data_IF_868155482307
#
_entry.id   IF_868155482307
#
_cell.length_a   1.000
_cell.length_b   1.000
_cell.length_c   1.000
_cell.angle_alpha   90.00
_cell.angle_beta   90.00
_cell.angle_gamma   90.00
#
_symmetry.space_group_name_H-M   'P 1'
#
loop_
_entity.id
_entity.type
_entity.pdbx_description
1 polymer ?
#
# COMPACT_ATOMS: atom_id res chain seq x y z
N UNK A 1 -22.61 18.83 10.89
CA UNK A 1 -23.81 19.92 10.54
C UNK A 1 -23.87 21.29 10.50
N UNK A 2 -23.73 21.53 12.08
CA UNK A 2 -23.48 23.12 12.51
C UNK A 2 -22.48 24.01 11.43
N UNK A 3 -21.15 23.13 11.22
CA UNK A 3 -20.21 23.93 10.76
C UNK A 3 -21.04 23.98 9.12
N UNK A 4 -21.37 22.92 8.28
CA UNK A 4 -21.73 22.99 7.17
C UNK A 4 -23.48 24.79 6.43
N UNK A 5 -23.76 24.04 7.69
CA UNK A 5 -24.94 25.32 7.80
C UNK A 5 -24.22 26.60 8.08
N UNK A 6 -23.51 27.18 8.63
CA UNK A 6 -22.79 28.54 8.84
C UNK A 6 -22.37 28.69 7.52
N UNK A 7 -21.15 27.84 7.46
CA UNK A 7 -20.73 27.87 6.08
C UNK A 7 -21.51 28.41 4.61
N UNK A 8 -22.70 28.05 4.56
CA UNK A 8 -23.96 28.07 3.28
C UNK A 8 -24.66 29.66 3.77
N UNK A 9 -24.78 29.70 5.04
CA UNK A 9 -25.55 30.91 5.34
C UNK A 9 -24.60 32.22 5.09
N UNK A 10 -23.01 31.61 5.63
CA UNK A 10 -22.46 33.73 5.27
C UNK A 10 -22.46 33.23 3.80
N UNK A 11 -22.12 32.67 3.32
CA UNK A 11 -21.85 32.36 1.34
C UNK A 11 -23.72 32.78 1.04
N UNK A 12 -25.08 32.49 1.66
CA UNK A 12 -26.05 32.79 1.26
C UNK A 12 -26.34 34.34 1.22
N UNK A 13 -25.73 34.78 2.83
CA UNK A 13 -26.39 36.04 3.00
C UNK A 13 -25.61 37.36 2.66
N UNK A 14 -24.16 36.82 1.78
CA UNK A 14 -23.08 38.05 1.84
C UNK A 14 -22.91 38.99 2.97
N UNK A 15 -22.78 38.51 4.14
CA UNK A 15 -22.37 39.13 5.48
C UNK A 15 -21.14 38.99 5.48
N UNK A 16 -20.62 40.42 6.00
CA UNK A 16 -19.09 40.69 5.79
C UNK A 16 -19.25 40.58 7.55
N UNK A 17 -18.88 39.29 8.17
CA UNK A 17 -18.76 38.78 9.13
C UNK A 17 -17.15 38.83 9.65
N UNK A 18 -16.86 39.29 10.54
CA UNK A 18 -15.31 39.52 11.43
C UNK A 18 -15.36 38.35 12.41
N UNK A 19 -15.99 37.93 12.97
CA UNK A 19 -15.69 36.18 13.71
C UNK A 19 -17.21 35.10 13.65
N UNK A 20 -16.58 34.24 13.37
CA UNK A 20 -18.00 33.32 14.04
C UNK A 20 -17.87 32.73 15.28
N UNK A 21 -18.79 32.83 15.77
CA UNK A 21 -18.80 31.97 17.14
C UNK A 21 -19.87 30.42 17.28
N UNK A 22 -19.20 29.57 17.16
CA UNK A 22 -20.27 27.86 17.67
C UNK A 22 -20.28 27.70 18.77
N UNK A 23 -21.89 27.33 18.92
CA UNK A 23 -21.97 27.09 20.79
C UNK A 23 -21.90 25.19 20.39
N UNK A 24 -21.34 24.50 21.08
CA UNK A 24 -22.38 23.10 21.32
C UNK A 24 -22.11 22.74 22.56
N UNK A 25 -23.24 21.98 23.32
CA UNK A 25 -23.03 21.40 24.77
C UNK A 25 -22.67 19.68 24.80
N UNK A 26 -21.60 19.61 23.76
CA UNK A 26 -20.86 18.75 24.15
C UNK A 26 -19.06 18.70 24.04
N UNK A 27 -18.97 18.71 25.75
CA UNK A 27 -17.58 18.65 25.63
C UNK A 27 -16.55 17.96 25.14
N UNK A 28 -17.34 16.80 24.72
CA UNK A 28 -16.24 15.62 23.80
C UNK A 28 -16.53 15.92 22.58
N UNK A 29 -16.84 16.72 22.23
CA UNK A 29 -17.20 17.02 20.62
C UNK A 29 -16.17 18.19 20.32
N UNK A 30 -16.45 19.41 21.36
CA UNK A 30 -15.09 20.51 21.75
C UNK A 30 -14.13 19.72 22.03
N UNK A 31 -13.71 18.78 22.73
CA UNK A 31 -12.39 18.47 22.82
C UNK A 31 -11.94 17.85 21.64
N UNK A 32 -12.79 16.97 20.61
CA UNK A 32 -12.53 16.40 19.29
C UNK A 32 -11.67 17.79 18.48
N UNK A 33 -12.57 18.86 18.15
CA UNK A 33 -12.36 19.78 17.32
C UNK A 33 -11.15 20.56 17.79
N UNK A 34 -11.12 20.62 18.87
CA UNK A 34 -9.88 21.05 19.35
C UNK A 34 -8.25 20.57 18.96
N UNK A 35 -8.40 19.14 18.42
CA UNK A 35 -7.31 18.51 18.61
C UNK A 35 -7.01 17.68 16.88
N UNK A 36 -5.81 17.56 16.59
CA UNK A 36 -5.58 17.04 15.41
C UNK A 36 -5.93 16.10 14.83
N UNK A 37 -7.21 15.86 13.78
CA UNK A 37 -7.33 14.78 13.03
C UNK A 37 -7.20 13.40 13.04
N UNK A 38 -5.51 13.13 13.10
CA UNK A 38 -5.06 11.99 12.90
C UNK A 38 -4.88 11.50 14.74
N UNK A 39 -5.51 11.99 15.11
CA UNK A 39 -5.48 11.55 16.92
C UNK A 39 -6.38 10.59 17.28
N UNK A 40 -7.51 10.94 16.39
CA UNK A 40 -8.78 10.09 16.62
C UNK A 40 -9.43 8.96 15.78
N UNK A 41 -10.03 8.05 15.78
CA UNK A 41 -10.89 7.07 14.87
C UNK A 41 -11.28 7.12 13.25
N UNK A 42 -10.88 6.70 12.29
CA UNK A 42 -11.26 7.30 11.16
C UNK A 42 -12.67 8.04 11.40
N UNK A 43 -13.47 7.73 12.11
CA UNK A 43 -15.13 8.20 11.68
C UNK A 43 -15.22 9.64 12.13
N UNK A 44 -14.48 9.84 13.57
CA UNK A 44 -14.34 11.10 13.90
C UNK A 44 -13.21 12.08 13.56
N UNK A 45 -12.51 11.30 12.88
CA UNK A 45 -10.77 12.15 12.29
C UNK A 45 -11.67 12.74 10.91
N UNK A 46 -12.74 12.38 9.92
CA UNK A 46 -13.27 12.61 8.94
C UNK A 46 -13.94 13.79 9.67
N UNK A 47 -14.67 13.94 10.62
CA UNK A 47 -15.30 15.03 11.00
C UNK A 47 -15.11 16.15 11.44
N UNK A 48 -13.66 16.07 12.14
CA UNK A 48 -12.83 17.23 12.38
C UNK A 48 -12.05 17.71 11.62
N UNK A 49 -11.70 16.94 10.83
CA UNK A 49 -11.00 17.22 9.48
C UNK A 49 -12.09 18.45 8.85
N UNK A 50 -13.50 18.06 8.59
CA UNK A 50 -14.43 19.06 7.56
C UNK A 50 -14.70 20.01 8.78
N UNK A 51 -14.35 20.10 9.65
CA UNK A 51 -14.94 21.30 10.36
C UNK A 51 -13.94 21.70 10.90
N UNK A 52 -12.43 22.05 10.72
CA UNK A 52 -11.60 22.39 10.48
C UNK A 52 -11.16 23.17 9.28
N UNK A 53 -11.50 22.40 8.06
CA UNK A 53 -11.23 23.35 6.92
C UNK A 53 -12.39 23.68 6.34
N UNK A 54 -13.47 24.05 6.58
CA UNK A 54 -15.08 24.70 6.53
C UNK A 54 -14.86 26.02 6.67
N UNK A 55 -14.25 25.87 8.35
CA UNK A 55 -14.69 27.38 9.07
C UNK A 55 -13.35 27.43 10.05
N UNK A 56 -12.03 27.55 9.31
CA UNK A 56 -10.57 27.65 10.38
C UNK A 56 -10.79 28.76 11.53
N UNK A 57 -11.14 29.51 11.12
CA UNK A 57 -11.57 31.13 12.11
C UNK A 57 -12.67 30.78 12.83
N UNK A 58 -13.84 29.74 12.94
CA UNK A 58 -14.81 29.93 13.96
C UNK A 58 -13.97 29.51 15.36
N UNK A 59 -14.59 30.13 16.01
CA UNK A 59 -14.52 30.11 17.99
C UNK A 59 -15.28 29.21 18.58
N UNK A 60 -14.74 28.01 18.62
CA UNK A 60 -15.93 26.94 19.31
C UNK A 60 -16.04 27.22 20.85
N UNK A 61 -17.31 27.37 21.58
CA UNK A 61 -17.30 27.31 22.56
C UNK A 61 -18.64 26.17 23.22
N UNK A 62 -18.46 26.09 24.37
CA UNK A 62 -19.16 25.17 24.93
C UNK A 62 -20.79 26.35 25.96
N UNK A 63 -21.82 25.28 25.57
CA UNK A 63 -23.11 25.88 25.80
C UNK A 63 -23.86 24.59 26.43
N UNK A 64 -24.25 25.29 28.11
CA UNK A 64 -25.13 24.21 28.69
C UNK A 64 -25.72 23.90 28.60
N UNK A 65 -26.71 22.70 28.50
CA UNK A 65 -27.88 22.27 27.85
C UNK A 65 -29.07 22.97 28.24
N UNK A 66 -29.56 23.69 29.48
CA UNK A 66 -30.17 24.49 29.73
C UNK A 66 -30.15 25.83 29.06
N UNK A 67 -29.19 26.26 28.11
CA UNK A 67 -29.01 27.65 27.52
C UNK A 67 -28.78 27.26 26.28
N UNK A 68 -29.34 25.73 25.99
CA UNK A 68 -29.00 25.31 24.10
C UNK A 68 -29.92 25.11 23.78
N UNK A 69 -30.45 26.43 22.92
CA UNK A 69 -32.14 26.55 22.24
C UNK A 69 -32.25 25.20 21.20
N UNK A 70 -31.01 24.54 20.85
CA UNK A 70 -31.18 23.28 19.68
C UNK A 70 -31.63 22.23 20.95
N UNK A 71 -31.77 21.98 21.90
CA UNK A 71 -32.57 21.16 22.64
C UNK A 71 -33.83 21.06 22.89
N UNK A 72 -34.50 22.57 22.67
CA UNK A 72 -36.00 22.68 22.10
C UNK A 72 -36.39 21.61 21.45
N UNK A 73 -35.99 21.46 19.72
CA UNK A 73 -36.02 20.49 19.08
C UNK A 73 -35.57 19.24 19.10
N UNK A 74 -34.58 19.23 19.83
CA UNK A 74 -33.82 17.37 19.31
C UNK A 74 -34.42 17.09 20.86
N UNK A 75 -34.80 17.24 21.90
CA UNK A 75 -35.55 16.54 22.99
C UNK A 75 -36.86 16.80 22.89
N UNK A 76 -37.88 17.52 22.50
CA UNK A 76 -39.28 17.51 22.27
C UNK A 76 -39.52 18.47 23.08
N UNK A 77 -40.60 19.22 22.81
CA UNK A 77 -41.42 20.22 23.48
C UNK A 77 -42.76 20.62 23.36
N UNK A 78 -43.75 20.24 23.75
CA UNK A 78 -45.37 20.32 23.31
C UNK A 78 -45.31 21.98 22.41
N UNK A 79 -46.05 22.27 21.54
CA UNK A 79 -46.57 23.61 20.65
C UNK A 79 -47.19 24.59 21.77
N UNK A 80 -47.95 24.34 22.26
CA UNK A 80 -48.18 24.99 24.07
C UNK A 80 -47.11 25.65 24.25
N UNK A 81 -46.42 24.96 24.77
CA UNK A 81 -45.27 25.62 25.69
C UNK A 81 -43.88 25.98 24.90
N UNK A 82 -43.74 25.96 23.59
CA UNK A 82 -43.10 26.33 22.63
C UNK A 82 -43.24 27.93 22.38
N UNK A 83 -44.24 28.21 22.76
CA UNK A 83 -45.07 29.70 22.37
C UNK A 83 -44.41 30.39 23.23
N UNK A 84 -44.35 29.77 24.54
CA UNK A 84 -43.77 30.79 25.70
C UNK A 84 -42.66 30.38 26.39
N UNK A 85 -42.22 29.65 25.19
CA UNK A 85 -40.53 28.98 25.54
C UNK A 85 -39.53 30.57 25.22
N UNK A 86 -39.50 31.37 26.46
CA UNK A 86 -38.09 32.53 25.80
C UNK A 86 -36.59 32.13 25.21
N UNK A 87 -36.39 30.99 25.62
CA UNK A 87 -35.04 30.62 25.12
C UNK A 87 -34.83 30.42 23.54
N UNK A 88 -36.01 29.42 23.27
CA UNK A 88 -36.10 29.17 21.69
C UNK A 88 -36.48 30.59 20.92
N UNK A 89 -37.09 31.54 21.16
CA UNK A 89 -37.20 32.89 20.14
C UNK A 89 -36.24 33.88 20.11
N UNK A 90 -35.77 33.77 21.76
CA UNK A 90 -34.51 35.29 22.22
C UNK A 90 -33.25 34.52 22.01
N UNK A 91 -32.77 33.33 22.19
CA UNK A 91 -32.20 33.02 22.69
C UNK A 91 -31.96 33.13 24.45
N UNK A 92 -30.47 32.55 24.95
CA UNK A 92 -30.14 32.83 25.72
C UNK A 92 -29.57 34.30 26.28
N UNK A 93 -29.72 34.55 27.33
CA UNK A 93 -29.74 36.05 27.88
C UNK A 93 -28.48 36.59 27.43
N UNK A 94 -27.27 35.98 27.44
CA UNK A 94 -26.04 36.45 27.50
C UNK A 94 -25.74 36.49 25.78
N UNK A 95 -26.13 36.45 25.02
CA UNK A 95 -26.10 36.50 23.48
C UNK A 95 -26.82 37.78 23.55
N UNK A 96 -27.84 38.47 24.09
CA UNK A 96 -27.97 40.21 24.11
C UNK A 96 -27.36 41.28 24.51
N UNK A 97 -26.58 40.71 25.91
CA UNK A 97 -26.05 41.82 26.90
C UNK A 97 -24.91 42.28 26.29
N UNK A 98 -23.91 41.90 25.28
CA UNK A 98 -23.09 42.14 24.67
C UNK A 98 -21.77 41.72 25.45
N UNK A 99 -22.18 40.98 26.46
CA UNK A 99 -21.30 39.81 27.18
C UNK A 99 -20.51 38.69 26.65
N UNK A 100 -19.42 38.46 26.65
CA UNK A 100 -18.86 37.33 26.08
C UNK A 100 -19.69 36.33 27.42
N UNK A 101 -19.72 35.28 26.40
CA UNK A 101 -20.10 33.81 26.90
C UNK A 101 -19.45 33.53 28.57
N UNK A 102 -20.04 33.39 29.39
CA UNK A 102 -19.44 32.99 30.43
C UNK A 102 -18.30 31.88 29.92
N UNK A 103 -17.14 32.41 30.08
CA UNK A 103 -15.97 31.37 29.66
C UNK A 103 -15.98 30.19 30.65
N UNK A 104 -16.68 29.10 30.62
CA UNK A 104 -16.27 28.34 31.46
C UNK A 104 -15.23 27.43 30.88
N UNK A 105 -13.95 27.83 30.80
CA UNK A 105 -13.05 27.35 30.71
C UNK A 105 -13.55 25.93 31.17
N UNK A 106 -14.29 24.81 30.50
CA UNK A 106 -14.60 23.27 31.14
C UNK A 106 -12.95 22.85 31.12
N UNK A 107 -12.52 22.44 32.59
CA UNK A 107 -11.86 21.56 33.05
C UNK A 107 -11.14 20.98 31.95
N UNK A 108 -9.67 21.46 31.63
CA UNK A 108 -9.33 20.45 30.21
C UNK A 108 -9.41 19.12 30.73
N UNK A 109 -10.54 18.45 29.92
CA UNK A 109 -10.45 16.38 30.20
C UNK A 109 -9.10 16.21 29.81
N UNK A 110 -8.36 15.66 30.76
CA UNK A 110 -6.98 15.41 30.43
C UNK A 110 -7.31 14.97 28.95
N UNK A 111 -6.21 15.03 28.37
CA UNK A 111 -6.17 14.43 27.16
C UNK A 111 -6.20 12.80 26.66
N UNK A 112 -5.60 12.12 27.87
CA UNK A 112 -6.08 10.81 27.67
C UNK A 112 -7.11 10.07 28.71
N UNK A 113 -8.31 10.71 28.56
CA UNK A 113 -9.82 10.45 29.01
C UNK A 113 -11.07 10.66 27.93
N UNK A 114 -10.37 11.31 26.74
CA UNK A 114 -11.27 12.07 25.78
C UNK A 114 -11.83 9.98 24.96
N UNK A 115 -12.67 10.07 24.57
CA UNK A 115 -13.14 8.69 23.96
C UNK A 115 -12.45 8.96 22.08
N UNK A 116 -12.21 7.47 21.60
CA UNK A 116 -12.02 7.41 20.41
C UNK A 116 -11.05 8.19 20.23
N UNK A 117 -9.99 8.15 20.74
CA UNK A 117 -8.13 8.21 20.31
C UNK A 117 -7.90 6.98 19.98
N UNK A 118 -6.98 6.99 19.05
CA UNK A 118 -6.27 5.83 18.47
C UNK A 118 -5.27 5.51 19.92
N UNK A 119 -5.79 4.27 19.98
CA UNK A 119 -4.42 3.81 20.97
C UNK A 119 -3.08 3.12 20.13
N UNK A 120 -2.15 3.96 20.15
CA UNK A 120 -0.94 3.42 19.90
C UNK A 120 -0.27 2.77 20.94
N UNK A 121 -1.04 1.16 20.81
CA UNK A 121 0.08 0.22 21.67
C UNK A 121 1.44 -0.04 20.62
N UNK A 122 2.63 0.55 21.31
CA UNK A 122 3.81 -0.31 20.79
C UNK A 122 4.38 -1.72 21.12
N UNK A 123 3.27 -2.74 20.83
CA UNK A 123 3.95 -3.86 21.30
C UNK A 123 5.39 -4.14 20.71
N UNK A 124 5.84 -5.14 21.46
CA UNK A 124 6.89 -5.35 20.88
C UNK A 124 6.91 -6.61 21.39
N UNK A 125 6.80 -7.46 20.10
CA UNK A 125 6.69 -8.58 19.29
C UNK A 125 7.76 -9.01 19.61
N UNK A 126 8.83 -9.77 21.03
CA UNK A 126 9.38 -11.29 20.78
C UNK A 126 9.17 -12.31 20.02
N UNK A 127 10.24 -12.40 19.33
CA UNK A 127 9.87 -13.88 18.28
C UNK A 127 10.41 -14.71 19.28
N UNK A 128 10.11 -15.78 19.78
CA UNK A 128 10.37 -17.12 19.94
C UNK A 128 12.05 -17.51 19.80
N UNK A 129 12.50 -17.94 20.27
CA UNK A 129 14.03 -18.52 19.89
C UNK A 129 13.62 -19.98 18.84
N UNK A 130 13.95 -19.60 17.62
CA UNK A 130 13.73 -20.67 16.37
C UNK A 130 14.93 -21.32 16.54
N UNK A 131 15.41 -22.81 16.52
CA UNK A 131 16.12 -23.86 16.32
C UNK A 131 17.46 -23.16 14.83
N UNK A 132 18.23 -23.04 15.49
CA UNK A 132 19.43 -22.63 14.79
C UNK A 132 19.95 -23.87 13.24
N UNK A 133 18.79 -25.16 13.39
CA UNK A 133 18.94 -26.15 12.64
C UNK A 133 18.22 -25.75 11.61
N UNK A 134 17.14 -25.15 11.91
CA UNK A 134 16.13 -25.08 11.45
C UNK A 134 16.31 -23.61 10.27
N UNK A 135 17.23 -23.15 10.85
CA UNK A 135 17.41 -21.69 9.87
C UNK A 135 18.73 -21.71 9.47
N UNK A 136 19.67 -22.57 9.36
CA UNK A 136 20.52 -23.15 8.28
C UNK A 136 19.81 -23.35 7.08
N UNK A 137 18.96 -23.66 6.92
CA UNK A 137 18.70 -24.14 5.63
C UNK A 137 17.62 -23.40 4.63
N UNK A 138 17.55 -23.01 3.59
CA UNK A 138 17.27 -22.37 2.83
C UNK A 138 16.05 -22.87 1.77
N UNK A 139 15.86 -24.32 1.62
CA UNK A 139 14.59 -24.44 1.24
C UNK A 139 14.40 -26.15 1.61
N UNK A 140 12.70 -25.64 1.86
CA UNK A 140 12.29 -26.79 2.33
C UNK A 140 12.74 -28.35 2.33
N UNK A 141 12.92 -28.81 1.07
CA UNK A 141 13.77 -30.00 0.70
C UNK A 141 15.06 -30.47 1.20
N UNK A 142 16.23 -29.38 1.11
CA UNK A 142 17.19 -29.66 2.00
C UNK A 142 16.97 -30.22 2.92
N UNK A 143 15.94 -28.96 4.25
CA UNK A 143 15.69 -29.57 5.52
C UNK A 143 15.18 -30.91 5.56
N UNK A 144 14.23 -31.39 4.96
CA UNK A 144 13.26 -32.61 5.62
C UNK A 144 14.42 -33.60 4.88
N UNK A 145 15.06 -33.56 3.80
CA UNK A 145 16.33 -34.55 3.67
C UNK A 145 17.36 -34.76 4.49
N UNK A 146 17.81 -33.63 5.08
CA UNK A 146 18.78 -33.87 5.80
C UNK A 146 18.23 -34.72 6.95
N UNK A 147 16.95 -33.70 7.98
CA UNK A 147 16.40 -34.08 8.42
C UNK A 147 15.94 -36.03 8.78
N UNK A 148 15.60 -36.12 7.86
CA UNK A 148 15.14 -37.71 7.76
C UNK A 148 15.89 -38.23 7.97
N UNK A 149 17.58 -37.90 6.67
CA UNK A 149 18.73 -38.98 7.27
C UNK A 149 18.98 -39.06 8.31
N UNK A 150 19.69 -37.79 9.35
CA UNK A 150 19.69 -37.73 10.12
C UNK A 150 18.64 -38.81 11.47
N UNK A 151 17.45 -38.16 11.28
CA UNK A 151 16.93 -39.42 12.01
C UNK A 151 17.14 -40.80 12.10
N UNK A 152 17.10 -41.54 10.44
CA UNK A 152 17.50 -42.92 10.18
C UNK A 152 18.41 -43.45 10.89
N UNK A 153 19.67 -42.52 10.90
CA UNK A 153 20.69 -42.85 11.63
C UNK A 153 20.47 -42.94 13.04
N UNK A 154 19.92 -42.20 13.92
CA UNK A 154 19.32 -42.18 15.12
C UNK A 154 18.50 -42.98 15.44
N UNK A 155 17.45 -43.69 14.89
CA UNK A 155 17.21 -45.07 15.08
C UNK A 155 18.16 -46.18 15.24
N UNK A 156 18.94 -46.10 13.73
CA UNK A 156 19.50 -47.63 13.30
C UNK A 156 20.37 -47.58 14.88
N UNK A 157 21.01 -46.81 15.39
CA UNK A 157 21.93 -46.30 16.72
C UNK A 157 20.77 -47.25 17.49
N UNK A 158 19.51 -46.53 17.98
CA UNK A 158 18.74 -46.92 18.87
C UNK A 158 18.52 -48.50 19.00
N UNK A 159 17.57 -48.72 17.48
CA UNK A 159 17.58 -50.36 17.18
C UNK A 159 18.83 -50.98 17.37
N UNK A 160 19.90 -51.02 17.66
CA UNK A 160 21.02 -51.69 17.45
C UNK A 160 20.97 -52.40 16.22
N UNK A 161 20.95 -51.58 15.35
CA UNK A 161 20.13 -52.38 14.06
C UNK A 161 20.90 -51.72 12.63
N UNK A 162 22.28 -52.31 12.33
CA UNK A 162 22.91 -51.42 11.42
C UNK A 162 22.73 -52.15 9.97
N UNK A 163 21.82 -53.37 9.94
CA UNK A 163 21.39 -53.68 8.73
C UNK A 163 20.39 -52.84 8.42
N UNK A 164 20.74 -52.04 7.16
CA UNK A 164 20.29 -50.51 6.40
C UNK A 164 19.25 -51.21 5.77
N UNK A 165 18.07 -50.97 6.03
CA UNK A 165 16.74 -51.62 4.89
C UNK A 165 17.14 -50.33 4.00
N UNK A 166 17.61 -50.40 3.37
CA UNK A 166 17.43 -49.31 1.85
C UNK A 166 18.41 -47.90 1.31
N UNK A 167 18.86 -48.04 0.74
CA UNK A 167 19.88 -46.72 0.14
C UNK A 167 19.15 -45.41 0.09
N UNK A 168 17.34 -45.42 -0.55
CA UNK A 168 16.29 -44.24 -0.32
C UNK A 168 15.69 -43.65 0.45
N UNK A 169 15.47 -42.95 0.58
CA UNK A 169 14.86 -41.57 1.44
C UNK A 169 13.46 -41.79 1.18
N UNK A 170 12.55 -42.97 1.57
CA UNK A 170 11.17 -42.79 1.49
C UNK A 170 10.14 -41.58 1.72
N UNK A 171 9.22 -41.00 0.88
CA UNK A 171 8.00 -40.07 1.28
C UNK A 171 7.60 -39.95 2.98
N UNK A 172 7.24 -41.14 2.97
CA UNK A 172 7.05 -41.63 4.85
C UNK A 172 8.18 -40.95 5.95
N UNK A 173 9.11 -40.92 5.57
CA UNK A 173 10.32 -40.94 6.46
C UNK A 173 10.58 -39.20 6.12
N UNK A 174 10.44 -38.20 4.81
CA UNK A 174 10.58 -36.81 4.31
C UNK A 174 8.70 -36.23 5.13
N UNK A 175 7.45 -37.22 5.07
CA UNK A 175 6.61 -36.46 6.52
C UNK A 175 6.93 -36.86 6.98
N UNK A 176 7.14 -37.44 7.94
CA UNK A 176 7.75 -37.73 9.71
C UNK A 176 8.80 -36.28 9.82
N UNK A 177 9.87 -35.98 8.83
CA UNK A 177 10.59 -35.26 9.31
C UNK A 177 9.65 -33.66 9.13
N UNK A 178 9.01 -33.76 8.66
CA UNK A 178 7.99 -32.34 7.95
C UNK A 178 7.29 -32.01 9.55
N UNK A 179 6.64 -33.40 9.87
CA UNK A 179 5.93 -33.34 10.89
C UNK A 179 6.58 -33.02 12.67
N UNK A 180 8.11 -33.40 12.33
CA UNK A 180 9.10 -32.98 13.61
C UNK A 180 9.19 -31.62 13.82
N UNK A 181 9.38 -31.07 12.24
CA UNK A 181 9.22 -29.58 12.38
C UNK A 181 8.48 -28.76 12.68
N UNK A 182 7.43 -29.20 12.46
CA UNK A 182 6.12 -28.22 12.56
C UNK A 182 5.84 -28.33 13.68
N UNK A 183 5.75 -29.33 14.91
CA UNK A 183 6.07 -29.83 16.23
C UNK A 183 6.83 -28.93 16.86
N UNK A 184 8.28 -28.27 16.61
CA UNK A 184 8.94 -27.74 17.13
C UNK A 184 8.40 -26.21 16.23
N UNK A 185 8.48 -25.80 16.35
CA UNK A 185 7.90 -24.48 15.36
C UNK A 185 6.48 -23.93 16.21
N UNK A 186 5.87 -25.28 16.56
CA UNK A 186 4.35 -24.79 17.23
C UNK A 186 4.72 -25.02 18.67
N UNK A 187 5.49 -25.88 19.16
CA UNK A 187 6.29 -25.57 20.64
C UNK A 187 6.87 -24.45 20.86
N UNK A 188 7.49 -23.62 20.14
CA UNK A 188 7.85 -22.84 20.08
C UNK A 188 6.97 -21.42 20.47
N UNK A 189 6.11 -21.51 19.44
CA UNK A 189 5.31 -20.27 19.20
C UNK A 189 3.81 -20.41 20.13
N UNK A 190 3.23 -21.72 20.49
CA UNK A 190 2.40 -21.70 20.85
C UNK A 190 2.32 -22.57 22.02
N UNK A 191 3.51 -22.63 22.81
CA UNK A 191 3.56 -23.52 24.00
C UNK A 191 2.35 -23.51 24.89
N UNK A 192 1.64 -21.71 25.01
CA UNK A 192 0.94 -22.05 26.25
C UNK A 192 -0.27 -22.87 25.74
N UNK A 193 -0.73 -22.49 24.15
CA UNK A 193 -2.25 -22.99 23.62
C UNK A 193 -1.91 -24.81 24.00
N UNK A 194 -0.24 -25.06 23.71
CA UNK A 194 -0.42 -26.69 23.08
C UNK A 194 -0.45 -27.23 25.28
N UNK A 195 -0.04 -26.57 26.11
CA UNK A 195 -0.23 -26.68 27.24
C UNK A 195 -1.64 -26.86 27.96
N UNK A 196 -2.17 -25.55 27.73
CA UNK A 196 -3.91 -25.59 27.85
C UNK A 196 -4.66 -26.73 26.96
N UNK A 197 -4.39 -27.36 25.77
CA UNK A 197 -4.93 -28.65 25.27
C UNK A 197 -4.51 -29.98 25.60
N UNK A 198 -3.43 -29.83 25.80
CA UNK A 198 -2.42 -31.32 26.55
C UNK A 198 -3.33 -31.06 28.22
N UNK A 199 -4.12 -30.54 29.14
CA UNK A 199 -4.62 -30.46 30.15
C UNK A 199 -6.13 -30.39 29.76
N UNK A 200 -6.93 -30.27 28.83
CA UNK A 200 -7.98 -30.26 28.33
C UNK A 200 -8.43 -29.20 28.87
N UNK A 201 -7.84 -27.74 29.25
CA UNK A 201 -7.99 -26.37 29.45
C UNK A 201 -8.70 -25.73 27.86
N UNK A 202 -9.49 -25.07 28.23
CA UNK A 202 -9.87 -23.31 27.23
C UNK A 202 -8.51 -22.55 26.81
N UNK A 203 -8.14 -22.93 25.93
CA UNK A 203 -7.70 -21.47 25.31
C UNK A 203 -7.62 -20.49 25.73
N UNK A 204 -6.57 -19.47 26.46
CA UNK A 204 -6.76 -18.37 26.72
C UNK A 204 -7.36 -17.43 25.97
N UNK A 205 -7.93 -16.78 26.78
CA UNK A 205 -8.92 -15.68 25.55
C UNK A 205 -8.32 -14.50 24.89
N UNK A 206 -7.39 -14.32 24.99
CA UNK A 206 -6.47 -13.53 24.14
C UNK A 206 -5.37 -14.20 23.24
N UNK A 207 -5.67 -15.39 22.89
CA UNK A 207 -4.79 -16.57 21.98
C UNK A 207 -5.83 -16.21 20.65
N UNK A 208 -4.88 -16.18 19.57
CA UNK A 208 -5.88 -15.74 18.14
C UNK A 208 -6.39 -17.15 17.93
N UNK A 209 -5.83 -18.35 17.97
CA UNK A 209 -6.15 -19.15 17.50
C UNK A 209 -7.60 -20.06 18.10
N UNK A 210 -8.20 -19.15 19.21
CA UNK A 210 -9.41 -19.44 19.81
C UNK A 210 -10.53 -19.68 18.87
N UNK A 211 -10.52 -18.85 18.30
CA UNK A 211 -11.49 -18.58 16.89
C UNK A 211 -11.37 -20.15 15.76
N UNK A 212 -10.06 -20.35 15.67
CA UNK A 212 -10.20 -22.40 15.14
C UNK A 212 -10.57 -23.07 15.44
N UNK A 213 -11.24 -23.66 16.94
CA UNK A 213 -11.24 -24.71 17.91
C UNK A 213 -10.00 -25.58 17.56
N UNK A 214 -9.00 -25.38 17.76
CA UNK A 214 -7.66 -25.66 17.99
C UNK A 214 -7.64 -27.32 18.55
N UNK A 215 -6.95 -28.49 17.84
CA UNK A 215 -6.99 -29.32 18.65
C UNK A 215 -5.81 -30.38 18.32
N UNK A 216 -5.14 -31.12 19.59
CA UNK A 216 -3.97 -32.04 19.09
C UNK A 216 -4.32 -32.66 18.46
N UNK A 217 -3.83 -33.38 17.20
CA UNK A 217 -3.81 -35.08 17.06
C UNK A 217 -3.32 -35.47 17.43
N UNK A 218 -3.20 -37.40 16.96
CA UNK A 218 -2.26 -38.35 17.68
C UNK A 218 -1.05 -38.40 17.34
N UNK A 219 -0.28 -37.46 16.68
CA UNK A 219 1.17 -36.84 16.56
C UNK A 219 1.30 -35.55 17.31
N UNK A 220 0.90 -35.50 18.40
CA UNK A 220 0.69 -33.84 18.88
C UNK A 220 0.93 -32.90 17.70
N UNK A 221 0.28 -32.74 16.79
CA UNK A 221 0.19 -31.34 16.07
C UNK A 221 -0.76 -30.64 16.20
N UNK A 222 -0.60 -29.58 16.77
CA UNK A 222 -1.94 -28.86 16.79
C UNK A 222 -2.44 -28.31 15.24
N UNK A 223 -3.97 -28.73 15.20
CA UNK A 223 -4.29 -28.72 13.82
C UNK A 223 -5.89 -27.92 14.10
N UNK A 224 -6.48 -27.40 13.51
CA UNK A 224 -7.81 -26.47 13.01
C UNK A 224 -8.83 -27.15 13.07
N UNK A 225 -10.20 -27.15 13.74
CA UNK A 225 -10.96 -28.08 14.03
C UNK A 225 -12.66 -27.84 13.49
N UNK A 226 -13.67 -28.98 13.64
CA UNK A 226 -14.47 -28.96 14.01
C UNK A 226 -15.61 -28.59 12.60
N UNK A 227 -15.07 -27.19 11.65
CA UNK A 227 -15.67 -26.93 10.53
C UNK A 227 -15.88 -27.76 9.19
N UNK A 228 -15.32 -28.48 9.17
CA UNK A 228 -15.03 -29.50 7.61
C UNK A 228 -14.97 -31.07 8.33
N UNK A 229 -15.73 -31.30 9.07
CA UNK A 229 -15.92 -32.91 9.57
C UNK A 229 -16.33 -33.85 8.84
N UNK A 230 -17.70 -33.24 8.16
CA UNK A 230 -18.01 -34.15 7.27
C UNK A 230 -18.39 -34.18 5.59
N UNK A 231 -17.40 -33.41 5.48
CA UNK A 231 -16.63 -33.07 4.13
C UNK A 231 -16.25 -34.17 3.26
N UNK A 232 -15.96 -34.91 2.17
CA UNK A 232 -15.08 -35.54 1.35
C UNK A 232 -14.40 -34.84 0.92
N UNK A 233 -13.04 -34.60 2.11
CA UNK A 233 -11.95 -34.11 2.16
C UNK A 233 -10.84 -34.78 2.78
N UNK A 234 -9.66 -34.73 2.37
CA UNK A 234 -8.59 -35.54 2.80
C UNK A 234 -8.43 -35.08 4.72
N UNK A 235 -8.13 -35.78 5.58
CA UNK A 235 -7.67 -35.65 6.74
C UNK A 235 -7.19 -33.90 6.77
N UNK A 236 -6.14 -33.46 6.29
CA UNK A 236 -5.12 -32.89 6.58
C UNK A 236 -5.90 -31.55 5.76
N UNK A 237 -6.68 -31.61 4.70
CA UNK A 237 -7.72 -30.70 4.12
C UNK A 237 -8.80 -30.42 5.71
N UNK A 238 -9.73 -31.27 5.80
CA UNK A 238 -10.60 -31.04 6.71
C UNK A 238 -9.87 -30.34 8.24
N UNK A 239 -8.42 -30.97 8.74
CA UNK A 239 -8.24 -30.53 9.43
C UNK A 239 -6.26 -29.85 9.21
N UNK A 240 -6.53 -29.13 9.01
CA UNK A 240 -4.60 -28.68 8.47
C UNK A 240 -3.99 -28.19 9.34
N UNK A 241 -2.65 -28.36 9.52
CA UNK A 241 -1.86 -28.03 10.55
C UNK A 241 -1.71 -26.52 10.74
N UNK A 242 -1.32 -26.10 12.25
CA UNK A 242 -1.70 -24.89 11.77
C UNK A 242 0.05 -24.16 12.71
N UNK A 243 0.36 -23.51 11.09
CA UNK A 243 1.79 -22.91 11.59
C UNK A 243 1.97 -21.59 12.00
N UNK A 244 2.76 -21.34 12.75
CA UNK A 244 3.35 -19.89 13.03
C UNK A 244 3.12 -18.80 11.62
N UNK A 245 3.04 -18.03 11.93
CA UNK A 245 2.51 -16.97 10.86
C UNK A 245 4.45 -16.34 10.56
N UNK A 246 5.08 -16.03 11.53
CA UNK A 246 6.94 -15.45 11.28
C UNK A 246 7.78 -16.76 11.09
N UNK A 247 7.64 -17.25 11.80
CA UNK A 247 8.28 -19.06 11.62
C UNK A 247 9.14 -19.21 9.98
N UNK A 248 10.03 -19.50 10.35
CA UNK A 248 11.21 -19.74 8.97
C UNK A 248 10.59 -20.84 8.48
N UNK A 249 9.88 -21.93 9.43
CA UNK A 249 9.61 -23.58 8.48
C UNK A 249 8.05 -22.81 7.66
N UNK A 250 7.75 -21.69 7.94
CA UNK A 250 6.74 -21.22 7.37
C UNK A 250 6.61 -20.48 5.94
N UNK A 251 7.94 -19.81 6.13
CA UNK A 251 8.82 -19.45 5.16
C UNK A 251 9.42 -20.38 4.01
N UNK A 252 9.72 -21.38 4.29
CA UNK A 252 10.32 -22.45 3.63
C UNK A 252 9.33 -23.27 3.19
N UNK A 253 8.43 -23.42 3.86
CA UNK A 253 7.19 -23.94 3.67
C UNK A 253 6.29 -23.11 2.19
N UNK A 254 5.57 -21.69 2.30
CA UNK A 254 5.58 -21.36 1.40
C UNK A 254 6.36 -21.26 0.48
N UNK A 255 7.45 -20.75 0.50
CA UNK A 255 8.67 -20.65 -0.93
C UNK A 255 8.79 -22.51 -1.76
N UNK A 256 8.50 -23.31 -0.91
CA UNK A 256 8.21 -24.74 -1.52
C UNK A 256 6.77 -24.82 -2.29
N UNK A 257 5.54 -24.12 -1.78
CA UNK A 257 4.89 -24.21 -2.50
C UNK A 257 4.34 -22.62 -3.55
N UNK A 258 5.64 -21.79 -3.66
CA UNK A 258 5.27 -21.02 -4.52
C UNK A 258 6.39 -21.59 -5.64
N UNK A 259 6.80 -22.37 -5.57
CA UNK A 259 8.01 -23.05 -6.98
C UNK A 259 7.64 -22.49 -8.52
N UNK A 260 6.38 -22.92 -8.77
CA UNK A 260 5.10 -23.06 -9.50
C UNK A 260 5.34 -21.54 -9.92
N UNK A 261 5.75 -20.73 -9.29
CA UNK A 261 5.20 -18.78 -9.40
C UNK A 261 3.91 -18.21 -9.41
N UNK A 262 3.18 -19.50 -8.68
CA UNK A 262 1.69 -19.08 -8.95
C UNK A 262 1.46 -17.85 -7.88
N UNK A 263 0.23 -17.35 -8.43
CA UNK A 263 -0.15 -15.69 -7.44
C UNK A 263 -0.50 -16.05 -6.25
N UNK A 264 -1.13 -14.58 -5.54
CA UNK A 264 -0.73 -14.98 -4.02
C UNK A 264 -2.48 -15.79 -3.76
N UNK A 265 -3.47 -15.73 -4.34
CA UNK A 265 -4.62 -16.82 -4.25
C UNK A 265 -4.59 -18.42 -4.46
N UNK A 266 -3.29 -18.84 -5.24
CA UNK A 266 -2.71 -20.25 -5.82
C UNK A 266 -2.29 -20.87 -4.99
N UNK A 267 -0.93 -19.93 -4.95
CA UNK A 267 -0.30 -20.41 -3.87
C UNK A 267 -1.08 -19.95 -2.31
N UNK A 268 -1.70 -19.64 -1.43
CA UNK A 268 -2.32 -19.72 -0.68
C UNK A 268 -3.84 -20.34 -0.55
N UNK A 269 -4.62 -20.74 -1.66
CA UNK A 269 -5.39 -22.14 -1.60
C UNK A 269 -4.40 -23.60 -1.65
N UNK A 270 -3.54 -23.73 -2.49
CA UNK A 270 -2.68 -24.73 -1.91
C UNK A 270 -1.80 -25.02 -0.56
N UNK A 271 -1.27 -23.98 0.18
CA UNK A 271 -0.97 -23.84 1.25
C UNK A 271 -2.59 -24.25 2.19
N UNK A 272 -3.74 -24.08 1.81
CA UNK A 272 -4.87 -24.80 2.61
C UNK A 272 -5.37 -25.81 3.16
N UNK A 273 -4.80 -26.73 1.32
CA UNK A 273 -5.03 -27.56 1.77
C UNK A 273 -4.50 -28.80 2.66
N UNK A 274 -2.92 -28.50 3.39
CA UNK A 274 -3.00 -29.02 4.31
C UNK A 274 -2.36 -27.76 5.58
N UNK A 275 -2.30 -26.74 5.02
CA UNK A 275 -1.45 -25.80 6.87
C UNK A 275 -2.47 -24.75 6.64
N UNK A 276 -2.46 -24.64 7.99
CA UNK A 276 -3.09 -22.77 8.59
C UNK A 276 -2.65 -22.17 8.66
N UNK A 277 -2.22 -20.97 8.22
CA UNK A 277 -1.68 -19.96 8.76
C UNK A 277 -2.38 -18.52 9.45
N UNK A 278 -2.10 -18.28 10.58
CA UNK A 278 -2.82 -16.96 10.70
C UNK A 278 -2.06 -15.63 10.03
N UNK A 279 -3.16 -15.11 9.24
CA UNK A 279 -2.83 -14.20 8.52
C UNK A 279 -1.85 -14.24 7.53
N UNK A 280 -2.23 -15.96 6.76
CA UNK A 280 -1.34 -16.43 5.66
C UNK A 280 -1.59 -15.40 4.28
N UNK A 281 -2.60 -15.13 4.07
CA UNK A 281 -2.93 -14.56 2.58
C UNK A 281 -1.56 -13.40 3.04
N UNK A 282 -1.67 -12.67 3.84
CA UNK A 282 -0.30 -11.27 4.12
C UNK A 282 0.97 -11.94 3.96
N UNK A 283 1.28 -12.91 4.77
CA UNK A 283 2.48 -13.65 4.77
C UNK A 283 2.97 -14.16 3.02
N UNK A 284 2.03 -15.21 2.66
CA UNK A 284 2.29 -15.71 1.13
C UNK A 284 2.68 -14.02 0.46
N UNK A 285 1.67 -13.18 0.19
CA UNK A 285 2.45 -12.29 -0.33
C UNK A 285 3.40 -11.48 -0.31
N UNK A 286 4.00 -10.94 1.30
CA UNK A 286 5.20 -10.84 1.37
C UNK A 286 6.04 -11.77 0.87
N UNK A 287 6.26 -12.98 0.65
CA UNK A 287 7.53 -13.77 0.58
C UNK A 287 7.01 -13.56 -0.94
N UNK A 288 6.17 -13.74 -2.19
CA UNK A 288 6.09 -13.41 -3.53
C UNK A 288 6.69 -12.50 -3.94
N UNK A 289 6.39 -11.24 -3.23
CA UNK A 289 7.14 -9.76 -3.08
C UNK A 289 8.71 -10.04 -3.23
N UNK A 290 8.77 -11.09 -2.11
CA UNK A 290 10.79 -10.82 -1.81
C UNK A 290 11.16 -12.04 -3.23
N UNK A 291 9.87 -12.67 -3.83
CA UNK A 291 10.77 -13.85 -4.86
C UNK A 291 11.59 -12.76 -6.11
N UNK A 292 12.85 -13.39 -6.41
CA UNK A 292 13.52 -12.59 -7.17
C UNK A 292 13.02 -12.40 -8.77
N UNK A 293 12.43 -14.17 -9.32
CA UNK A 293 11.84 -14.25 -10.47
C UNK A 293 10.53 -14.21 -10.59
N UNK A 294 9.48 -13.57 -9.46
CA UNK A 294 8.52 -12.58 -10.01
C UNK A 294 8.63 -11.17 -9.93
N UNK A 295 9.67 -11.04 -9.30
CA UNK A 295 9.68 -9.45 -9.50
C UNK A 295 10.57 -9.07 -10.74
N UNK A 296 10.94 -10.20 -11.40
CA UNK A 296 11.44 -9.80 -12.57
C UNK A 296 10.64 -10.05 -13.92
N UNK A 297 9.73 -10.90 -13.67
CA UNK A 297 8.49 -11.26 -14.55
C UNK A 297 7.25 -9.97 -14.70
N UNK A 298 6.95 -9.66 -13.25
CA UNK A 298 6.25 -8.28 -13.13
C UNK A 298 6.69 -6.65 -13.13
N UNK A 299 8.49 -6.92 -13.61
CA UNK A 299 8.69 -5.48 -13.71
C UNK A 299 8.31 -5.06 -15.27
N UNK A 300 7.48 -3.84 -14.97
CA UNK A 300 6.90 -3.27 -16.44
C UNK A 300 7.88 -2.79 -16.94
N UNK A 301 7.76 -2.45 -18.22
CA UNK A 301 8.56 -1.69 -19.38
C UNK A 301 8.55 -0.13 -18.78
N UNK A 302 9.53 0.44 -18.55
CA UNK A 302 9.42 1.81 -17.63
C UNK A 302 8.86 2.52 -19.07
N UNK A 303 7.76 3.43 -19.10
CA UNK A 303 7.01 4.08 -19.60
C UNK A 303 7.78 5.68 -19.38
N UNK A 304 8.49 5.95 -20.60
CA UNK A 304 9.13 7.08 -20.18
C UNK A 304 7.94 7.57 -20.18
N UNK A 305 8.29 9.09 -19.59
CA UNK A 305 7.85 10.50 -19.56
C UNK A 305 8.47 11.38 -20.85
N UNK A 306 7.47 11.49 -21.91
CA UNK A 306 7.59 12.52 -22.76
C UNK A 306 8.06 13.79 -22.03
N UNK A 307 9.62 14.50 -22.17
CA UNK A 307 9.69 15.72 -21.77
C UNK A 307 8.71 16.81 -22.31
N UNK A 308 8.36 18.08 -21.92
CA UNK A 308 7.71 19.04 -22.52
C UNK A 308 8.18 19.88 -23.52
N UNK A 309 7.70 19.67 -24.76
CA UNK A 309 8.16 20.65 -26.11
C UNK A 309 8.66 21.63 -25.41
N UNK A 310 10.42 21.88 -26.37
CA UNK A 310 10.92 23.33 -26.17
C UNK A 310 10.16 24.61 -26.63
N UNK A 311 9.76 26.15 -25.93
CA UNK A 311 9.39 26.93 -26.23
C UNK A 311 9.47 27.17 -27.91
N UNK A 312 10.62 26.74 -28.76
CA UNK A 312 10.49 27.11 -30.23
C UNK A 312 9.64 26.18 -30.95
N UNK A 313 9.14 25.22 -30.73
CA UNK A 313 8.13 24.34 -31.06
C UNK A 313 6.64 24.57 -30.68
N UNK A 314 6.08 25.34 -29.57
CA UNK A 314 5.02 25.64 -29.23
C UNK A 314 4.52 27.13 -29.40
N UNK A 315 5.59 28.17 -29.70
CA UNK A 315 5.97 29.76 -29.76
C UNK A 315 6.02 29.87 -30.77
N UNK A 316 4.82 31.09 -31.62
CA UNK A 316 4.76 31.36 -33.03
C UNK A 316 6.02 32.40 -33.02
N UNK A 317 7.03 31.85 -34.25
CA UNK A 317 7.73 32.44 -35.04
C UNK A 317 7.73 32.52 -36.48
N UNK A 318 8.82 33.28 -36.79
CA UNK A 318 9.07 33.20 -38.28
C UNK A 318 9.25 32.41 -38.83
N UNK A 319 9.07 31.80 -40.06
CA UNK A 319 9.52 30.50 -40.34
C UNK A 319 11.19 30.68 -40.52
N UNK A 320 11.47 29.36 -39.98
CA UNK A 320 13.29 28.97 -39.49
C UNK A 320 13.60 29.67 -39.04
N UNK A 321 13.33 30.66 -38.08
CA UNK A 321 14.01 31.52 -36.77
C UNK A 321 14.91 30.30 -35.89
N UNK A 322 13.80 29.25 -35.97
CA UNK A 322 14.42 28.07 -34.61
C UNK A 322 14.88 26.89 -35.83
N UNK A 323 15.68 26.45 -35.67
CA UNK A 323 16.00 25.44 -36.83
C UNK A 323 17.05 24.27 -36.21
N UNK A 324 16.13 22.99 -36.37
CA UNK A 324 17.38 21.69 -36.44
C UNK A 324 17.35 21.08 -37.65
N UNK A 325 18.95 21.13 -37.49
CA UNK A 325 19.55 20.72 -38.59
C UNK A 325 20.01 18.88 -38.00
N UNK A 326 19.40 17.71 -39.60
CA UNK A 326 20.20 16.52 -39.07
C UNK A 326 20.60 16.08 -40.75
N UNK A 327 21.56 14.88 -40.58
CA UNK A 327 22.04 14.61 -42.25
C UNK A 327 21.10 13.07 -42.22
N UNK A 328 20.63 13.32 -43.46
CA UNK A 328 20.08 11.54 -43.84
C UNK A 328 21.27 10.99 -44.53
N UNK A 329 21.49 9.76 -44.41
CA UNK A 329 22.22 9.07 -45.54
C UNK A 329 23.37 7.96 -45.16
N UNK A 330 23.91 7.45 -46.39
CA UNK A 330 24.38 7.76 -47.39
C UNK A 330 23.44 7.63 -48.42
N UNK A 331 23.04 7.99 -49.23
CA UNK A 331 22.08 7.98 -50.91
C UNK A 331 23.18 8.53 -51.98
N UNK A 332 22.73 7.47 -53.07
CA UNK A 332 23.63 7.39 -54.38
C UNK A 332 22.77 9.02 -54.99
N UNK A 333 24.34 9.63 -54.95
CA UNK A 333 23.62 10.69 -55.94
C UNK A 333 24.39 10.43 -57.27
N UNK A 334 23.88 10.90 -58.31
CA UNK A 334 24.28 11.30 -60.07
C UNK A 334 23.84 12.61 -60.62
N UNK A 335 25.29 13.11 -61.20
CA UNK A 335 25.17 14.31 -61.58
C UNK A 335 24.95 14.69 -63.01
N UNK A 336 24.73 13.40 -63.76
CA UNK A 336 24.12 13.47 -64.77
C UNK A 336 23.46 11.90 -65.55
N UNK A 337 22.38 12.35 -66.02
CA UNK A 337 21.72 11.11 -66.36
C UNK A 337 22.28 10.43 -67.73
N UNK A 338 23.18 10.90 -67.67
CA UNK A 338 24.24 10.09 -69.36
C UNK A 338 24.72 8.62 -68.92
N UNK A 339 25.03 7.58 -69.77
CA UNK A 339 25.23 5.96 -69.56
C UNK A 339 26.83 6.24 -69.72
N UNK A 340 27.14 5.70 -68.43
CA UNK A 340 28.80 5.97 -67.90
C UNK A 340 29.44 6.58 -66.64
N UNK A 341 28.39 7.40 -66.02
CA UNK A 341 28.65 8.40 -65.05
C UNK A 341 28.99 7.67 -63.97
N UNK A 342 29.90 7.16 -62.67
CA UNK A 342 30.02 7.46 -61.57
C UNK A 342 29.03 7.72 -60.83
N UNK A 343 28.19 6.79 -60.05
CA UNK A 343 27.70 7.33 -58.48
C UNK A 343 28.49 7.30 -57.39
N UNK A 344 28.42 8.60 -56.82
CA UNK A 344 29.26 9.02 -55.53
C UNK A 344 28.06 9.13 -54.41
N UNK A 345 28.49 8.66 -53.12
CA UNK A 345 28.08 8.99 -51.78
C UNK A 345 27.78 10.37 -51.40
N UNK A 346 26.65 10.49 -51.47
CA UNK A 346 26.29 11.68 -50.76
C UNK A 346 25.13 11.62 -49.66
N UNK A 347 25.04 13.11 -49.19
CA UNK A 347 23.75 12.79 -48.06
C UNK A 347 23.04 14.19 -48.03
N UNK A 348 21.59 14.01 -47.53
CA UNK A 348 20.97 14.84 -47.11
C UNK A 348 20.82 16.14 -46.00
N UNK A 349 21.18 17.19 -46.04
CA UNK A 349 21.22 18.19 -44.98
C UNK A 349 19.30 18.64 -44.68
N UNK A 350 19.27 18.31 -43.93
CA UNK A 350 17.53 18.41 -43.67
C UNK A 350 17.95 19.43 -42.47
N UNK A 351 17.17 20.64 -43.07
CA UNK A 351 16.87 22.13 -41.52
C UNK A 351 15.06 21.69 -41.53
N UNK A 352 15.11 21.83 -40.13
CA UNK A 352 13.29 21.97 -40.31
C UNK A 352 13.25 22.86 -39.05
N UNK A 353 12.24 23.80 -39.50
CA UNK A 353 12.03 24.79 -38.70
C UNK A 353 10.71 24.02 -37.36
N UNK A 354 11.56 24.71 -36.07
CA UNK A 354 11.03 23.97 -34.99
C UNK A 354 9.36 24.36 -34.68
N UNK A 355 9.07 25.48 -35.45
CA UNK A 355 7.79 26.43 -35.37
C UNK A 355 6.87 26.11 -35.88
N UNK A 356 7.16 25.99 -37.55
CA UNK A 356 6.28 25.17 -38.33
C UNK A 356 6.26 24.31 -38.66
N UNK A 357 7.30 23.40 -38.49
CA UNK A 357 7.84 21.93 -39.02
C UNK A 357 8.02 21.69 -40.69
N UNK A 358 8.29 22.89 -41.17
CA UNK A 358 8.73 23.31 -42.69
C UNK A 358 10.25 22.58 -42.86
N UNK A 359 9.64 21.91 -43.86
CA UNK A 359 11.67 21.21 -44.47
C UNK A 359 12.50 21.81 -45.24
N UNK A 360 13.38 21.79 -44.98
CA UNK A 360 14.22 22.50 -46.41
C UNK A 360 15.53 21.43 -46.63
N UNK A 361 15.87 21.08 -47.63
CA UNK A 361 16.73 19.83 -47.93
C UNK A 361 18.07 20.33 -49.26
N UNK A 362 18.92 19.96 -48.39
CA UNK A 362 20.07 20.62 -49.51
C UNK A 362 20.88 18.97 -49.66
N UNK A 363 21.56 19.29 -50.98
CA UNK A 363 22.39 17.93 -50.96
C UNK A 363 24.04 18.42 -50.40
N UNK A 364 24.59 17.47 -50.31
CA UNK A 364 25.83 17.81 -49.61
C UNK A 364 26.81 15.78 -50.11
N UNK A 365 27.53 16.19 -50.14
CA UNK A 365 28.98 15.65 -50.70
C UNK A 365 29.19 14.58 -49.87
N UNK A 366 30.00 15.16 -48.61
CA UNK A 366 30.57 14.35 -47.32
C UNK A 366 29.22 15.13 -45.84
N UNK A 367 30.21 14.59 -44.98
CA UNK A 367 29.69 14.77 -43.31
C UNK A 367 30.43 15.54 -42.99
N UNK A 368 31.84 17.00 -43.56
CA UNK A 368 32.53 17.23 -43.09
C UNK A 368 32.33 18.73 -42.65
N UNK A 369 32.62 19.57 -42.06
CA UNK A 369 31.85 21.03 -41.40
C UNK A 369 31.90 21.75 -42.41
N UNK A 370 33.39 21.87 -43.38
CA UNK A 370 33.17 22.80 -45.05
C UNK A 370 32.18 22.58 -45.96
N UNK A 371 31.62 20.94 -46.01
CA UNK A 371 30.30 21.01 -46.97
C UNK A 371 29.08 21.19 -45.94
N UNK A 372 28.91 21.26 -44.58
CA UNK A 372 27.95 21.48 -43.82
C UNK A 372 27.74 23.24 -44.07
N UNK A 373 28.91 23.74 -43.86
CA UNK A 373 28.85 25.71 -44.05
C UNK A 373 28.42 25.69 -45.26
N UNK A 374 28.75 25.11 -46.79
CA UNK A 374 28.32 25.10 -47.38
C UNK A 374 26.32 25.17 -48.44
N UNK A 375 26.19 24.15 -47.50
CA UNK A 375 24.91 23.88 -47.17
C UNK A 375 24.15 24.92 -46.49
N UNK A 376 24.74 25.12 -45.09
CA UNK A 376 23.92 26.25 -43.97
C UNK A 376 23.76 27.53 -45.57
N UNK A 377 24.85 28.19 -45.84
CA UNK A 377 25.05 29.25 -46.70
C UNK A 377 23.90 29.15 -48.39
N UNK A 378 23.61 28.02 -48.58
CA UNK A 378 22.79 28.06 -49.30
C UNK A 378 21.23 28.26 -48.77
N UNK A 379 21.14 27.55 -47.37
CA UNK A 379 20.04 27.51 -47.07
C UNK A 379 19.62 28.63 -46.14
N UNK A 380 20.53 29.58 -45.98
CA UNK A 380 20.40 30.88 -45.17
C UNK A 380 19.93 32.07 -46.21
N UNK A 381 20.56 32.09 -47.26
CA UNK A 381 20.47 32.95 -48.54
C UNK A 381 19.00 32.89 -48.98
N UNK A 382 18.46 31.43 -48.86
CA UNK A 382 17.40 31.52 -49.35
C UNK A 382 15.70 31.36 -48.15
N UNK A 383 16.21 31.31 -47.21
CA UNK A 383 15.32 31.06 -45.96
C UNK A 383 15.47 32.42 -44.74
N UNK A 384 16.46 33.12 -44.43
CA UNK A 384 17.04 33.59 -44.13
C UNK A 384 18.01 33.58 -43.05
N UNK A 385 18.99 33.95 -42.39
CA UNK A 385 19.60 33.26 -41.29
C UNK A 385 18.57 33.07 -40.27
N UNK A 386 18.67 31.62 -39.14
CA UNK A 386 18.51 31.92 -38.15
C UNK A 386 18.92 32.36 -36.90
N UNK A 387 17.87 32.07 -36.14
CA UNK A 387 18.73 32.88 -34.67
C UNK A 387 19.47 32.02 -33.80
N UNK A 388 18.97 30.84 -34.10
CA UNK A 388 19.39 29.37 -32.82
C UNK A 388 18.66 28.34 -34.36
N UNK A 389 20.13 27.19 -34.48
CA UNK A 389 20.12 26.09 -34.95
C UNK A 389 20.58 24.76 -33.73
N UNK A 390 20.08 24.16 -33.94
CA UNK A 390 19.93 22.64 -33.18
C UNK A 390 20.03 21.31 -33.99
N UNK A 391 21.44 21.08 -33.74
CA UNK A 391 21.70 19.58 -33.89
C UNK A 391 21.65 18.73 -33.03
N UNK A 392 22.31 16.95 -33.17
CA UNK A 392 22.15 16.12 -32.56
C UNK A 392 24.03 16.29 -31.25
#
# INVERSE_FOLDING_TARGET
>A
MLTRLAARAQETLKLVVSQIHLYSDSEVTLAWIRGHPSRWTTYVANRVAEIQQLLPEAAWHHVPSRDNPADCASRGMQPSELVEFGLWWQGPSWLTENSPPPLRTSPRLAEDEVPERRAHINTVTIKPPESDMLLRFSTLRRLLRVSAWCRRWLRAIQARQFSVSGTSLTPQKLEGALGTWIREAQAAWFSEEIKALDRDKQLPRRSALQRLSPFLDHDHVLRVGRRLKHAILSDDERHPAILPRDSWLTTLIIHDQHRLHGGVQLTHASLRQRFWIPGGRARVRQCIHQCITCVRWRAKSPQQLMADLPPPRVNIARAFTHTGVDYAGPIALRTTRERGHKTYKGFLAIFVCMSTRAVHLEAVSDLTTDALLAAFRRFTSRRGLCEVLYSD
#
